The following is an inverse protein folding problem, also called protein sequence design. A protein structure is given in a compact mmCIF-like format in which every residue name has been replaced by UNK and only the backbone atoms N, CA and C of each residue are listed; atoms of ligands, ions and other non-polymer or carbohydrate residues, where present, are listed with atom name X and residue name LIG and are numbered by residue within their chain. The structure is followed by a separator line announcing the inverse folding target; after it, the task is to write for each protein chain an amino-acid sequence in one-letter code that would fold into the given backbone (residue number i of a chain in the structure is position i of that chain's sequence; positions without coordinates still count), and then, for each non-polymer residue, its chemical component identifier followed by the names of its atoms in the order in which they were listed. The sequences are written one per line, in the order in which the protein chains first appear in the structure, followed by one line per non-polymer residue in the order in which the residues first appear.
data_IF_912054642413
#
_entry.id   IF_912054642413
#
_cell.length_a   1.000
_cell.length_b   1.000
_cell.length_c   1.000
_cell.angle_alpha   90.00
_cell.angle_beta   90.00
_cell.angle_gamma   90.00
#
_symmetry.space_group_name_H-M   'P 1'
#
loop_
_entity.id
_entity.type
_entity.pdbx_description
1 polymer ?
#
# COMPACT_ATOMS: atom_id res chain seq x y z
N UNK A 1 -29.69 -1.42 -12.60
CA UNK A 1 -28.97 -1.45 -11.74
C UNK A 1 -28.35 -2.33 -11.46
N UNK A 2 -28.97 -3.90 -11.44
CA UNK A 2 -28.12 -5.18 -11.36
C UNK A 2 -27.76 -5.42 -12.64
N UNK A 3 -27.86 -5.53 -14.00
CA UNK A 3 -27.21 -5.66 -15.16
C UNK A 3 -26.30 -5.15 -15.76
N UNK A 4 -25.72 -3.95 -15.09
CA UNK A 4 -24.56 -3.10 -15.31
C UNK A 4 -23.20 -3.75 -14.44
N UNK A 5 -23.64 -4.22 -13.12
CA UNK A 5 -22.56 -4.96 -12.51
C UNK A 5 -22.31 -6.31 -12.71
N UNK A 6 -23.34 -6.85 -13.95
CA UNK A 6 -22.75 -8.02 -15.22
C UNK A 6 -21.46 -8.18 -16.21
N UNK A 7 -21.97 -6.88 -16.28
CA UNK A 7 -20.71 -6.32 -17.42
C UNK A 7 -19.23 -6.56 -16.75
N UNK A 8 -19.13 -6.38 -15.80
CA UNK A 8 -17.81 -6.10 -14.91
C UNK A 8 -17.24 -7.75 -14.18
N UNK A 9 -17.70 -8.55 -14.85
CA UNK A 9 -17.41 -10.06 -14.55
C UNK A 9 -16.35 -10.23 -15.32
N UNK A 10 -15.54 -11.04 -15.10
CA UNK A 10 -14.43 -11.34 -15.88
C UNK A 10 -14.75 -12.28 -16.70
N UNK A 11 -14.98 -11.75 -18.01
CA UNK A 11 -14.98 -12.68 -19.51
C UNK A 11 -13.53 -13.68 -19.84
N UNK A 12 -13.98 -14.94 -19.87
CA UNK A 12 -12.57 -15.78 -19.96
C UNK A 12 -12.16 -15.40 -20.95
N UNK A 13 -13.00 -15.09 -22.11
CA UNK A 13 -12.54 -14.90 -23.47
C UNK A 13 -12.05 -13.53 -23.79
N UNK A 14 -12.05 -12.38 -22.97
CA UNK A 14 -11.79 -11.40 -22.76
C UNK A 14 -10.81 -10.90 -21.53
N UNK A 15 -9.07 -11.39 -21.46
CA UNK A 15 -8.43 -10.85 -20.92
C UNK A 15 -7.94 -9.20 -20.52
N UNK A 16 -8.57 -8.59 -19.60
CA UNK A 16 -8.52 -6.84 -19.59
C UNK A 16 -6.80 -7.36 -19.24
N UNK A 17 -5.73 -6.89 -19.74
CA UNK A 17 -4.16 -6.68 -19.72
C UNK A 17 -3.92 -5.58 -18.32
N UNK A 18 -4.90 -4.48 -17.82
CA UNK A 18 -4.89 -3.30 -16.93
C UNK A 18 -5.30 -4.03 -15.64
N UNK A 19 -6.51 -5.56 -15.90
CA UNK A 19 -6.91 -6.09 -14.29
C UNK A 19 -5.75 -6.08 -13.54
N UNK A 20 -5.67 -6.29 -12.49
CA UNK A 20 -5.08 -6.90 -11.23
C UNK A 20 -5.50 -7.53 -9.97
N UNK A 21 -5.15 -8.46 -9.54
CA UNK A 21 -5.69 -9.36 -8.37
C UNK A 21 -5.49 -8.68 -7.16
N UNK A 22 -6.17 -8.47 -6.25
CA UNK A 22 -6.57 -7.85 -4.73
C UNK A 22 -5.08 -8.25 -4.12
N UNK A 23 -4.96 -9.15 -4.19
CA UNK A 23 -3.54 -9.50 -3.05
C UNK A 23 -1.78 -8.82 -4.08
N UNK A 24 -1.84 -8.81 -5.34
CA UNK A 24 -0.72 -7.52 -5.80
C UNK A 24 -0.48 -6.34 -5.17
N UNK A 25 -1.61 -5.55 -4.59
CA UNK A 25 -1.61 -4.79 -4.20
C UNK A 25 -1.17 -4.17 -3.28
N UNK A 26 -1.18 -5.02 -1.76
CA UNK A 26 -0.53 -4.89 -0.85
C UNK A 26 1.28 -4.79 -1.14
N UNK A 27 1.40 -5.25 -1.76
CA UNK A 27 2.96 -5.58 -1.94
C UNK A 27 3.47 -4.91 -3.22
N UNK A 28 2.90 -3.76 -3.97
CA UNK A 28 2.86 -3.15 -4.94
C UNK A 28 3.73 -4.30 -6.23
N UNK A 29 2.87 -5.05 -6.39
CA UNK A 29 3.58 -6.44 -7.50
C UNK A 29 3.14 -5.90 -8.57
N UNK A 30 2.17 -4.65 -9.07
CA UNK A 30 1.89 -4.42 -10.55
C UNK A 30 1.33 -2.54 -10.45
N UNK A 31 1.66 -1.87 -11.02
CA UNK A 31 0.95 -0.84 -11.90
C UNK A 31 -0.12 -0.51 -12.93
N UNK A 32 -0.31 0.54 -12.97
CA UNK A 32 -1.58 0.59 -13.88
C UNK A 32 -1.31 1.65 -14.90
N UNK A 33 -1.34 1.10 -16.26
CA UNK A 33 -1.48 1.86 -17.38
C UNK A 33 -3.12 3.52 -16.99
N UNK A 34 -2.80 4.77 -17.23
CA UNK A 34 -3.88 5.21 -17.26
C UNK A 34 -4.48 6.00 -18.28
N UNK A 35 -4.02 5.56 -19.90
CA UNK A 35 -4.16 6.23 -20.91
C UNK A 35 -3.47 5.02 -22.09
N UNK A 36 -4.01 5.65 -23.02
CA UNK A 36 -3.05 4.65 -24.30
C UNK A 36 -1.64 5.18 -24.45
N UNK A 37 -1.24 4.31 -24.55
CA UNK A 37 0.35 4.19 -25.08
C UNK A 37 1.08 4.40 -26.53
N UNK A 38 0.72 5.02 -27.10
CA UNK A 38 1.18 5.53 -28.47
C UNK A 38 2.18 6.28 -27.98
N UNK A 39 3.49 6.09 -28.93
CA UNK A 39 5.09 7.26 -28.80
C UNK A 39 4.33 8.51 -29.02
N UNK A 40 3.22 9.02 -30.01
CA UNK A 40 2.94 10.25 -30.11
C UNK A 40 2.42 10.94 -29.10
N UNK A 41 1.90 10.28 -27.77
CA UNK A 41 1.32 10.71 -26.95
C UNK A 41 2.14 10.72 -25.43
N UNK A 42 1.41 11.61 -24.53
CA UNK A 42 2.04 11.45 -23.19
C UNK A 42 1.47 10.58 -22.19
N UNK A 43 2.14 9.75 -21.72
CA UNK A 43 1.61 8.52 -20.92
C UNK A 43 1.99 8.67 -19.61
N UNK A 44 1.04 8.41 -18.99
CA UNK A 44 1.14 7.90 -17.38
C UNK A 44 0.57 6.76 -16.81
N UNK A 45 1.59 6.35 -16.05
CA UNK A 45 1.72 5.02 -15.16
C UNK A 45 1.44 5.66 -13.24
N UNK A 46 0.27 5.04 -13.51
CA UNK A 46 0.15 5.04 -11.50
C UNK A 46 1.17 3.78 -11.27
N UNK A 47 1.84 4.18 -10.18
CA UNK A 47 2.65 3.71 -9.44
C UNK A 47 2.63 4.07 -7.83
N UNK A 48 2.80 3.13 -7.13
CA UNK A 48 2.74 3.59 -5.13
C UNK A 48 4.46 3.96 -5.15
N UNK A 49 4.52 4.63 -4.33
CA UNK A 49 5.75 4.59 -3.75
C UNK A 49 6.06 3.75 -3.03
N UNK A 50 6.93 2.67 -3.28
CA UNK A 50 7.53 1.93 -2.67
C UNK A 50 7.63 1.30 -1.19
N UNK A 51 8.54 2.28 -0.60
CA UNK A 51 8.44 2.23 1.09
C UNK A 51 7.29 2.73 1.52
N UNK A 52 6.22 3.39 1.00
CA UNK A 52 5.16 3.60 1.60
C UNK A 52 4.03 2.56 1.63
N UNK A 53 4.66 1.56 0.26
CA UNK A 53 3.75 0.29 0.26
C UNK A 53 3.86 -1.13 1.40
N UNK A 54 5.61 -1.20 0.85
CA UNK A 54 6.06 -1.55 1.53
C UNK A 54 6.01 -1.77 2.96
N UNK A 55 6.53 -0.61 3.32
CA UNK A 55 6.58 0.06 4.71
C UNK A 55 4.75 -0.49 5.75
N UNK A 56 3.67 0.04 5.16
CA UNK A 56 1.98 -0.35 5.52
C UNK A 56 1.88 -1.38 5.55
N UNK A 57 2.35 -2.53 4.41
CA UNK A 57 1.98 -3.85 4.45
C UNK A 57 2.54 -4.67 5.70
N UNK A 58 3.53 -4.29 5.72
CA UNK A 58 4.48 -4.99 6.59
C UNK A 58 4.15 -4.30 8.32
N UNK A 59 3.67 -3.27 8.04
CA UNK A 59 3.27 -2.64 9.65
C UNK A 59 1.24 -3.49 9.65
N UNK A 60 1.03 -3.31 8.90
CA UNK A 60 -0.53 -4.49 9.29
C UNK A 60 0.23 -5.49 9.93
N UNK A 61 0.93 -6.13 9.42
CA UNK A 61 1.34 -7.98 9.94
C UNK A 61 2.25 -7.39 11.17
N UNK A 62 2.81 -6.34 11.44
CA UNK A 62 3.56 -5.87 13.05
C UNK A 62 2.60 -5.61 13.67
N UNK A 63 1.50 -4.95 13.93
CA UNK A 63 -0.02 -4.80 14.73
C UNK A 63 -0.18 -5.98 15.07
N UNK A 64 -0.54 -6.76 13.83
CA UNK A 64 -1.48 -8.20 13.95
C UNK A 64 -0.88 -9.43 15.02
N UNK A 65 0.86 -8.78 14.99
CA UNK A 65 1.65 -10.02 16.07
C UNK A 65 1.71 -9.01 17.30
N UNK A 66 1.64 -8.01 17.42
CA UNK A 66 1.81 -7.08 18.35
C UNK A 66 0.71 -7.49 19.37
N UNK A 67 -0.59 -7.24 18.32
CA UNK A 67 -1.69 -7.29 19.39
C UNK A 67 -1.83 -9.28 19.79
N UNK A 68 -1.25 -9.81 19.12
CA UNK A 68 -1.19 -11.42 19.07
C UNK A 68 -0.23 -11.74 20.66
N UNK A 69 0.88 -10.88 20.98
CA UNK A 69 1.58 -10.78 21.35
C UNK A 69 1.07 -10.63 23.24
N UNK A 70 0.27 -9.82 23.07
CA UNK A 70 -0.31 -9.09 24.24
C UNK A 70 -1.43 -10.00 24.72
N UNK A 71 -2.13 -10.39 23.57
CA UNK A 71 -3.40 -10.80 24.01
C UNK A 71 -2.96 -12.51 24.90
N UNK A 72 -1.90 -13.08 23.95
CA UNK A 72 -1.45 -14.47 24.73
C UNK A 72 -0.50 -14.20 26.14
N UNK A 73 0.06 -13.28 26.23
CA UNK A 73 0.69 -12.60 27.47
C UNK A 73 -0.77 -12.40 28.68
N UNK A 74 -1.38 -11.62 28.51
CA UNK A 74 -2.96 -11.44 29.62
C UNK A 74 -3.66 -12.39 29.64
N UNK A 75 -3.87 -13.91 28.64
CA UNK A 75 -3.97 -14.89 28.62
C UNK A 75 -3.42 -15.68 29.80
N UNK A 76 -1.98 -15.53 30.06
CA UNK A 76 -1.06 -15.80 30.73
C UNK A 76 -0.94 -15.56 32.53
N UNK A 77 -1.68 -14.31 32.72
CA UNK A 77 -1.76 -13.35 33.97
C UNK A 77 -1.03 -11.86 33.85
N UNK A 78 0.05 -11.59 33.07
CA UNK A 78 0.84 -10.48 32.99
C UNK A 78 0.35 -9.44 32.44
N UNK A 79 0.30 -8.34 32.98
CA UNK A 79 -0.94 -7.12 32.77
C UNK A 79 0.67 -5.88 32.57
N UNK A 80 1.03 -6.17 31.54
CA UNK A 80 2.16 -5.11 31.60
C UNK A 80 1.94 -3.97 30.75
N UNK A 81 0.62 -3.61 30.38
CA UNK A 81 0.08 -2.50 29.83
C UNK A 81 -0.21 -1.45 30.22
N UNK A 82 0.05 0.26 30.29
CA UNK A 82 -0.40 0.88 31.00
C UNK A 82 -1.89 1.34 30.26
N UNK A 83 -3.11 1.99 30.69
CA UNK A 83 -4.12 2.00 30.30
C UNK A 83 -3.82 2.97 29.24
N UNK A 84 -3.08 4.25 28.94
CA UNK A 84 -2.37 5.15 27.72
C UNK A 84 -1.70 4.09 26.67
N UNK A 85 -1.27 3.06 26.99
CA UNK A 85 -0.84 2.23 25.95
C UNK A 85 -1.83 1.17 25.22
N UNK A 86 -3.05 0.92 26.21
CA UNK A 86 -4.01 0.15 25.94
C UNK A 86 -4.84 0.85 24.98
N UNK A 87 -5.08 2.07 24.99
CA UNK A 87 -5.94 3.07 24.48
C UNK A 87 -5.18 3.70 22.85
N UNK A 88 -3.42 3.38 23.31
CA UNK A 88 -2.81 4.01 21.96
C UNK A 88 -3.31 2.36 21.06
N UNK A 89 -2.79 1.59 21.27
CA UNK A 89 -3.21 0.91 20.83
C UNK A 89 -4.39 0.26 20.01
N UNK A 90 -5.52 0.91 20.84
CA UNK A 90 -7.25 0.70 20.25
C UNK A 90 -7.09 1.82 19.30
N UNK A 91 -7.17 2.98 19.49
CA UNK A 91 -7.48 4.24 18.38
C UNK A 91 -6.46 4.31 17.29
N UNK A 92 -4.74 4.04 17.97
CA UNK A 92 -3.70 4.11 16.79
C UNK A 92 -3.65 2.80 15.71
N UNK A 93 -3.55 1.70 16.28
CA UNK A 93 -3.55 0.45 15.59
C UNK A 93 -4.78 -0.46 15.27
N UNK A 94 -5.24 -0.46 16.07
CA UNK A 94 -6.80 -1.23 15.83
C UNK A 94 -7.83 -0.87 15.12
N UNK A 95 -8.24 0.74 14.60
CA UNK A 95 -8.91 1.12 14.57
C UNK A 95 -8.55 1.47 12.99
N UNK A 96 -7.59 1.52 12.49
CA UNK A 96 -6.70 1.81 10.71
C UNK A 96 -6.70 0.27 10.42
N UNK A 97 -6.51 -0.87 11.44
CA UNK A 97 -6.20 -2.09 10.72
C UNK A 97 -8.05 -2.82 10.42
N UNK A 98 -8.72 -2.53 11.10
CA UNK A 98 -10.29 -2.62 10.85
C UNK A 98 -10.36 -1.83 9.50
N UNK A 99 -10.48 -0.46 9.46
CA UNK A 99 -10.39 0.62 8.45
C UNK A 99 -9.54 -0.36 7.28
N UNK A 100 -8.10 -0.63 7.57
CA UNK A 100 -7.96 -1.56 6.04
C UNK A 100 -8.55 -2.62 5.73
N UNK A 101 -9.08 -3.56 6.62
CA UNK A 101 -9.70 -5.13 6.88
C UNK A 101 -10.86 -4.79 6.02
N UNK A 102 -12.17 -3.82 6.60
CA UNK A 102 -13.08 -3.46 5.75
C UNK A 102 -13.30 -2.31 4.56
N UNK A 103 -12.19 -1.80 4.16
CA UNK A 103 -11.73 -1.41 2.81
C UNK A 103 -11.51 -3.04 2.06
N UNK A 104 -10.74 -3.84 2.53
CA UNK A 104 -9.89 -4.80 1.62
C UNK A 104 -10.77 -6.13 1.14
N UNK A 105 -11.12 -6.39 2.36
CA UNK A 105 -12.09 -7.54 2.10
C UNK A 105 -13.24 -7.32 1.03
N UNK A 106 -14.11 -6.03 0.82
CA UNK A 106 -14.85 -6.66 -0.75
C UNK A 106 -13.96 -6.94 -1.71
N UNK A 107 -13.22 -6.35 -1.69
CA UNK A 107 -12.35 -7.11 -3.41
C UNK A 107 -11.72 -8.28 -3.04
N UNK A 108 -11.57 -9.00 -2.07
CA UNK A 108 -11.37 -10.44 -2.08
C UNK A 108 -12.18 -11.30 -1.95
N UNK A 109 -13.93 -10.90 -1.41
CA UNK A 109 -14.72 -11.50 -2.12
C UNK A 109 -15.16 -11.39 -3.57
N UNK A 110 -15.20 -10.19 -4.05
CA UNK A 110 -15.88 -9.86 -4.95
C UNK A 110 -15.29 -10.39 -6.40
N UNK A 111 -15.65 -11.47 -7.17
CA UNK A 111 -15.67 -12.06 -8.22
C UNK A 111 -15.94 -11.02 -9.64
N UNK A 112 -14.89 -9.80 -9.59
CA UNK A 112 -15.02 -8.75 -10.77
C UNK A 112 -13.71 -8.22 -11.07
N UNK A 113 -13.56 -7.43 -12.68
CA UNK A 113 -12.43 -7.00 -12.66
C UNK A 113 -12.12 -6.03 -11.70
N UNK A 114 -10.98 -5.87 -11.26
CA UNK A 114 -10.21 -4.92 -10.48
C UNK A 114 -9.14 -4.51 -10.68
N UNK A 115 -8.72 -3.42 -10.16
CA UNK A 115 -7.10 -2.44 -10.56
C UNK A 115 -6.86 -2.22 -9.42
N UNK A 116 -5.52 -1.85 -9.44
CA UNK A 116 -4.79 -1.38 -8.40
C UNK A 116 -5.05 -0.11 -7.40
N UNK A 117 -5.75 0.83 -8.82
CA UNK A 117 -6.45 2.17 -7.68
C UNK A 117 -7.60 2.03 -6.58
N UNK A 118 -8.49 0.94 -6.71
CA UNK A 118 -9.33 0.27 -6.14
C UNK A 118 -8.74 -0.14 -4.79
N UNK A 119 -7.37 -0.04 -4.35
CA UNK A 119 -6.61 -0.20 -3.09
C UNK A 119 -6.39 0.63 -2.48
N UNK A 120 -6.73 1.78 -2.68
CA UNK A 120 -6.45 3.33 -2.45
C UNK A 120 -6.95 4.41 -1.18
N UNK A 121 -8.50 3.46 -0.75
CA UNK A 121 -9.18 3.79 0.85
C UNK A 121 -8.33 2.62 1.88
N UNK A 122 -8.22 1.41 0.97
CA UNK A 122 -7.48 0.24 1.91
C UNK A 122 -6.00 0.98 2.37
N UNK A 123 -4.96 1.30 1.55
CA UNK A 123 -4.01 2.11 2.05
C UNK A 123 -4.02 2.81 2.85
N UNK A 124 -5.02 4.01 2.65
CA UNK A 124 -4.99 5.21 3.45
C UNK A 124 -4.81 4.62 5.02
N UNK A 125 -5.78 3.98 5.12
CA UNK A 125 -6.01 2.99 6.74
C UNK A 125 -4.13 2.57 6.97
N UNK A 126 -3.35 2.16 5.78
CA UNK A 126 -2.35 1.20 6.07
C UNK A 126 -1.17 1.98 6.13
N UNK A 127 -1.18 3.45 5.98
CA UNK A 127 -0.09 4.02 5.94
C UNK A 127 -0.24 4.94 7.72
N UNK A 128 -1.41 4.84 7.91
CA UNK A 128 -2.30 5.46 9.63
C UNK A 128 -0.93 4.44 10.04
N UNK A 129 -1.42 3.06 9.73
CA UNK A 129 -0.96 1.85 10.73
C UNK A 129 0.58 1.84 10.51
N UNK A 130 1.41 2.51 9.58
CA UNK A 130 2.74 2.68 9.43
C UNK A 130 3.11 3.42 10.29
N UNK A 131 2.47 5.29 10.41
CA UNK A 131 2.87 5.74 11.19
C UNK A 131 3.10 5.33 12.62
N UNK A 132 1.59 4.68 12.97
CA UNK A 132 1.33 4.34 14.51
C UNK A 132 2.86 3.27 14.88
N UNK A 133 3.38 2.31 14.03
CA UNK A 133 4.49 1.21 13.81
C UNK A 133 5.63 2.13 14.32
N UNK A 134 5.86 2.91 13.34
CA UNK A 134 7.30 3.68 13.47
C UNK A 134 7.30 4.72 15.19
N UNK A 135 5.84 5.04 15.33
CA UNK A 135 6.32 5.58 16.56
C UNK A 135 6.18 4.91 18.17
N UNK A 136 5.46 3.69 17.81
CA UNK A 136 5.79 2.79 18.94
C UNK A 136 6.91 2.10 18.81
N UNK A 137 7.39 2.01 17.82
CA UNK A 137 9.27 1.23 18.05
C UNK A 137 10.29 2.71 18.55
N UNK A 138 9.68 3.78 18.55
CA UNK A 138 10.65 5.05 18.74
C UNK A 138 10.32 5.31 19.60
N UNK A 139 9.52 5.16 20.49
CA UNK A 139 8.57 5.89 21.56
C UNK A 139 9.40 5.90 23.15
N UNK A 140 10.38 4.86 22.94
CA UNK A 140 11.64 4.89 24.38
C UNK A 140 12.70 5.29 23.88
N UNK A 141 13.02 6.01 22.35
CA UNK A 141 14.35 6.37 21.85
C UNK A 141 14.24 8.01 22.46
N UNK A 142 15.51 8.15 22.56
CA UNK A 142 15.93 9.63 22.70
C UNK A 142 15.46 10.20 21.35
N UNK A 143 15.23 11.87 21.72
CA UNK A 143 14.37 12.66 20.74
C UNK A 143 15.89 12.60 19.22
N UNK A 144 17.16 12.61 19.45
CA UNK A 144 17.64 12.96 18.35
C UNK A 144 17.72 11.51 17.28
N UNK A 145 16.98 10.22 17.95
CA UNK A 145 17.60 9.34 17.25
C UNK A 145 16.26 9.48 16.27
N UNK A 146 14.56 9.82 17.39
CA UNK A 146 13.47 9.98 16.85
C UNK A 146 13.42 10.78 15.47
N UNK A 147 13.71 11.95 15.96
CA UNK A 147 14.55 12.84 14.34
C UNK A 147 15.38 12.51 13.38
N UNK A 148 16.21 12.09 13.99
CA UNK A 148 17.09 10.96 12.75
C UNK A 148 16.31 10.21 11.50
N UNK A 149 15.59 9.34 12.59
CA UNK A 149 14.62 8.05 11.75
C UNK A 149 13.61 8.47 11.17
N UNK A 150 13.01 9.72 11.66
CA UNK A 150 12.27 10.28 10.55
C UNK A 150 12.39 11.22 9.45
N UNK A 151 13.40 11.48 9.81
CA UNK A 151 14.11 12.30 8.80
C UNK A 151 14.78 12.17 7.61
N UNK A 152 15.16 10.29 8.11
CA UNK A 152 15.60 9.25 6.66
C UNK A 152 14.35 9.02 6.23
N UNK A 153 12.65 8.35 6.79
CA UNK A 153 11.95 7.92 6.64
C UNK A 153 11.48 8.92 5.26
N UNK A 154 11.44 10.29 5.69
CA UNK A 154 10.71 11.40 5.36
C UNK A 154 11.59 11.77 3.50
N UNK A 155 12.98 11.79 4.04
CA UNK A 155 14.20 12.22 2.90
C UNK A 155 13.96 10.51 1.87
N UNK A 156 13.72 9.63 2.48
CA UNK A 156 13.74 8.15 1.17
C UNK A 156 12.45 8.41 0.53
N UNK A 157 10.87 8.88 1.22
CA UNK A 157 9.72 8.93 0.73
C UNK A 157 10.24 9.97 -0.45
N UNK A 158 10.16 11.29 -0.11
CA UNK A 158 10.51 12.05 -1.13
C UNK A 158 11.64 11.77 -2.41
N UNK A 159 13.09 10.99 -2.15
CA UNK A 159 13.82 10.54 -3.20
C UNK A 159 12.94 9.75 -3.93
N UNK A 160 12.13 8.91 -3.68
CA UNK A 160 11.88 7.66 -4.47
C UNK A 160 10.53 8.56 -4.92
N UNK A 161 9.73 9.45 -4.72
CA UNK A 161 8.50 10.20 -5.09
C UNK A 161 9.70 10.63 -6.70
N UNK A 162 10.94 11.53 -6.28
CA UNK A 162 11.47 12.03 -7.05
C UNK A 162 12.17 11.33 -8.22
N UNK A 163 11.94 9.82 -7.76
CA UNK A 163 12.68 8.85 -9.11
C UNK A 163 11.72 8.31 -9.65
N UNK A 164 10.73 8.13 -9.15
CA UNK A 164 9.63 8.02 -10.02
C UNK A 164 8.52 8.78 -10.46
N UNK A 165 8.91 9.88 -10.27
CA UNK A 165 8.36 11.45 -10.84
C UNK A 165 8.02 11.53 -12.49
N UNK A 166 8.76 10.82 -13.36
CA UNK A 166 8.88 11.02 -14.48
C UNK A 166 7.20 9.92 -15.27
N UNK A 167 7.49 8.93 -14.47
CA UNK A 167 6.35 7.76 -15.20
C UNK A 167 4.91 8.29 -14.73
N UNK A 168 4.92 9.13 -13.58
CA UNK A 168 3.44 9.39 -13.02
C UNK A 168 2.90 11.13 -13.32
N UNK A 169 3.73 11.87 -13.75
CA UNK A 169 3.79 13.13 -14.27
C UNK A 169 3.89 13.17 -15.64
N UNK A 170 4.00 12.03 -16.55
CA UNK A 170 3.74 11.99 -18.10
C UNK A 170 5.37 11.35 -18.44
N UNK A 171 5.39 10.34 -19.03
CA UNK A 171 6.31 10.34 -20.00
C UNK A 171 6.00 10.47 -21.43
N UNK A 172 7.51 11.16 -22.16
CA UNK A 172 6.80 11.16 -23.63
C UNK A 172 7.80 10.30 -24.23
N UNK A 173 7.64 9.88 -25.48
CA UNK A 173 8.67 9.34 -26.62
C UNK A 173 8.86 8.11 -26.19
N UNK A 174 9.72 6.88 -26.37
CA UNK A 174 9.68 5.76 -26.26
C UNK A 174 9.61 5.07 -25.08
N UNK A 175 8.88 4.08 -24.81
CA UNK A 175 8.79 3.71 -23.25
C UNK A 175 10.34 3.08 -22.53
N UNK A 176 11.15 2.64 -23.52
CA UNK A 176 12.57 2.21 -23.22
C UNK A 176 13.23 3.15 -22.61
N UNK A 177 12.90 4.52 -22.89
CA UNK A 177 13.54 5.18 -22.04
C UNK A 177 13.84 5.52 -21.04
N UNK A 178 12.54 4.83 -19.97
CA UNK A 178 12.02 4.73 -18.61
C UNK A 178 12.41 3.06 -17.94
N UNK A 179 13.09 2.56 -18.64
CA UNK A 179 13.43 1.40 -18.23
C UNK A 179 13.89 1.02 -17.08
N UNK A 180 14.87 1.76 -16.36
CA UNK A 180 15.70 2.00 -15.37
C UNK A 180 14.48 1.98 -14.09
N UNK A 181 13.60 2.66 -14.04
CA UNK A 181 12.54 2.81 -13.09
C UNK A 181 11.46 1.00 -13.24
N UNK A 182 11.58 0.23 -13.94
CA UNK A 182 10.91 -1.01 -13.74
C UNK A 182 12.11 -1.70 -12.99
N UNK A 183 11.71 -1.88 -11.34
CA UNK A 183 12.27 -2.50 -10.71
C UNK A 183 11.80 -4.01 -11.11
N UNK A 184 10.36 -3.97 -11.02
CA UNK A 184 9.72 -5.18 -11.07
C UNK A 184 9.17 -5.51 -12.27
N UNK A 185 9.33 -7.31 -13.19
CA UNK A 185 8.68 -7.44 -14.50
C UNK A 185 7.36 -7.43 -14.32
N UNK A 186 6.41 -7.18 -13.65
CA UNK A 186 5.22 -7.57 -13.25
C UNK A 186 4.77 -6.23 -13.44
N UNK A 187 5.52 -4.87 -13.45
CA UNK A 187 4.89 -3.66 -13.61
C UNK A 187 4.87 -3.16 -14.77
N UNK A 188 5.16 -3.72 -15.71
CA UNK A 188 4.92 -3.57 -17.54
C UNK A 188 4.86 -1.91 -17.46
N UNK A 189 5.90 -1.52 -17.50
CA UNK A 189 6.76 0.34 -17.58
C UNK A 189 7.18 0.43 -18.96
N UNK A 190 7.84 -0.45 -19.10
CA UNK A 190 8.36 -0.65 -20.86
C UNK A 190 7.72 -1.39 -21.98
N UNK A 191 6.79 -2.13 -21.58
CA UNK A 191 6.07 -3.29 -22.58
C UNK A 191 5.02 -2.52 -23.21
#
# INVERSE_FOLDING_TARGET
MMTSNNALVPDPDKQDDLASQFWQWPILAVGLRMCGWDDSTVKYFLLGNPLVYWGSTASLGAIALLVAWYLVRWQRGYDELKPSDIDQIHYSALYPLLGWFLHYMPFVAMARVTYVHHYYPALYFAILSFGFVADWMLRNQIKSIQYAIYGVLYATTIGLYIYFMPISWGMVGPNKQYSYMKWFDSWRVTD
#
